data_IF_220307851530
#
_entry.id   IF_220307851530
#
_cell.length_a   1.000
_cell.length_b   1.000
_cell.length_c   1.000
_cell.angle_alpha   90.00
_cell.angle_beta   90.00
_cell.angle_gamma   90.00
#
_symmetry.space_group_name_H-M   'P 1'
#
loop_
_entity.id
_entity.type
_entity.pdbx_description
1 polymer ?
#
# COMPACT_ATOMS: atom_id res chain seq x y z
N UNK A 1 -0.48 -53.30 10.05
CA UNK A 1 0.62 -52.34 10.16
C UNK A 1 0.95 -51.41 11.27
N UNK A 2 1.75 -52.01 11.83
CA UNK A 2 2.53 -51.37 13.01
C UNK A 2 2.70 -49.84 13.02
N UNK A 3 2.54 -49.47 13.99
CA UNK A 3 2.92 -47.64 13.63
C UNK A 3 4.61 -47.90 14.54
N UNK A 4 4.60 -46.91 13.67
CA UNK A 4 6.65 -46.61 13.42
C UNK A 4 6.30 -45.80 14.76
N UNK A 5 7.50 -46.37 15.87
CA UNK A 5 7.43 -45.36 17.11
C UNK A 5 8.30 -44.13 16.02
N UNK A 6 7.50 -42.83 17.08
CA UNK A 6 8.14 -41.26 16.47
C UNK A 6 9.21 -41.09 17.22
N UNK A 7 10.37 -40.10 16.89
CA UNK A 7 11.31 -39.40 17.84
C UNK A 7 11.34 -38.31 17.38
N UNK A 8 11.90 -37.99 18.65
CA UNK A 8 12.19 -35.91 18.87
C UNK A 8 13.75 -36.05 18.77
N UNK A 9 14.45 -34.87 17.76
CA UNK A 9 16.04 -34.58 17.87
C UNK A 9 15.75 -33.31 19.06
N UNK A 10 16.72 -33.54 20.14
CA UNK A 10 16.86 -32.82 21.09
C UNK A 10 18.53 -32.20 21.08
N UNK A 11 19.10 -30.91 20.55
CA UNK A 11 20.03 -30.08 21.57
C UNK A 11 20.29 -29.07 22.73
N UNK A 12 20.88 -29.07 23.40
CA UNK A 12 21.61 -28.89 24.55
C UNK A 12 22.74 -28.21 24.73
N UNK A 13 23.27 -27.82 23.57
CA UNK A 13 24.83 -26.96 22.98
C UNK A 13 25.58 -27.92 23.57
N UNK A 14 25.46 -29.54 23.80
CA UNK A 14 27.09 -30.05 24.03
C UNK A 14 27.81 -30.03 22.35
N UNK A 15 29.10 -29.95 22.67
CA UNK A 15 29.69 -30.51 21.51
C UNK A 15 30.70 -31.90 22.03
N UNK A 16 31.08 -32.63 20.53
CA UNK A 16 32.00 -33.55 20.73
C UNK A 16 33.16 -33.52 21.18
N UNK A 17 33.54 -34.31 21.62
CA UNK A 17 35.35 -34.38 21.98
C UNK A 17 36.27 -34.31 20.99
N UNK A 18 37.10 -33.32 20.76
CA UNK A 18 37.79 -33.13 19.47
C UNK A 18 37.53 -31.95 18.64
N UNK A 19 36.66 -31.45 19.08
CA UNK A 19 35.75 -29.99 17.98
C UNK A 19 35.96 -28.91 18.90
N UNK A 20 36.56 -27.45 19.17
CA UNK A 20 36.61 -26.79 18.74
C UNK A 20 35.04 -26.19 19.13
N UNK A 21 34.57 -25.40 20.25
CA UNK A 21 33.26 -24.66 20.66
C UNK A 21 32.82 -23.49 19.35
N UNK A 22 34.01 -22.57 18.36
CA UNK A 22 33.71 -21.91 17.79
C UNK A 22 33.53 -22.04 16.62
N UNK A 23 34.51 -23.24 16.21
CA UNK A 23 34.07 -23.62 14.87
C UNK A 23 32.56 -24.58 14.39
N UNK A 24 32.47 -25.40 15.78
CA UNK A 24 31.24 -26.03 16.03
C UNK A 24 30.06 -25.08 15.30
N UNK A 25 29.86 -23.90 16.72
CA UNK A 25 28.93 -22.55 16.36
C UNK A 25 28.99 -21.79 15.08
N UNK A 26 29.99 -22.21 14.15
CA UNK A 26 30.36 -21.90 12.91
C UNK A 26 29.61 -22.77 11.44
N UNK A 27 30.16 -23.83 11.91
CA UNK A 27 29.76 -24.90 11.10
C UNK A 27 28.22 -24.85 11.45
N UNK A 28 27.68 -24.70 12.55
CA UNK A 28 25.89 -24.87 12.81
C UNK A 28 25.44 -24.28 12.54
N UNK A 29 25.97 -22.81 12.37
CA UNK A 29 25.17 -21.63 11.97
C UNK A 29 25.11 -21.50 10.67
N UNK A 30 26.09 -22.19 9.68
CA UNK A 30 25.73 -22.20 8.16
C UNK A 30 25.04 -23.24 8.03
N UNK A 31 24.99 -24.84 8.59
CA UNK A 31 23.89 -25.70 7.93
C UNK A 31 22.71 -25.18 8.52
N UNK A 32 22.34 -24.44 9.48
CA UNK A 32 20.36 -24.26 9.97
C UNK A 32 20.69 -22.61 9.29
N UNK A 33 21.46 -22.18 8.74
CA UNK A 33 21.34 -20.35 8.91
C UNK A 33 20.65 -19.70 9.76
N UNK A 34 21.02 -20.08 10.80
CA UNK A 34 21.12 -19.16 11.94
C UNK A 34 22.37 -18.51 12.40
N UNK A 35 22.08 -17.22 12.40
CA UNK A 35 23.12 -16.61 13.44
C UNK A 35 23.08 -15.49 14.52
N UNK A 36 24.02 -14.88 15.01
CA UNK A 36 23.79 -13.75 16.44
C UNK A 36 23.36 -14.10 17.46
N UNK A 37 22.66 -13.39 18.38
CA UNK A 37 21.99 -14.02 19.27
C UNK A 37 21.38 -15.34 19.19
N UNK A 38 20.28 -15.65 18.89
CA UNK A 38 19.55 -16.66 18.63
C UNK A 38 20.68 -18.06 18.38
N UNK A 39 22.33 -18.17 17.45
CA UNK A 39 22.36 -19.09 17.99
C UNK A 39 23.51 -19.17 18.90
N UNK A 40 23.66 -18.43 19.59
CA UNK A 40 24.44 -18.20 21.24
C UNK A 40 23.49 -18.53 21.69
N UNK A 41 22.03 -18.41 22.10
CA UNK A 41 21.22 -18.93 22.75
C UNK A 41 20.83 -20.53 22.69
N UNK A 42 21.45 -21.05 21.39
CA UNK A 42 21.15 -22.74 21.22
C UNK A 42 22.46 -23.37 21.77
N UNK A 43 23.54 -22.58 22.32
CA UNK A 43 24.52 -23.08 22.75
C UNK A 43 24.91 -22.83 24.10
N UNK A 44 23.47 -21.73 24.84
CA UNK A 44 23.82 -21.38 26.17
C UNK A 44 23.75 -22.77 27.22
N UNK A 45 23.10 -24.20 26.73
CA UNK A 45 22.92 -25.25 27.21
C UNK A 45 21.28 -25.22 27.82
N UNK A 46 20.27 -24.60 26.95
CA UNK A 46 19.10 -24.43 26.96
C UNK A 46 18.48 -25.51 26.26
N UNK A 47 17.56 -26.32 26.32
CA UNK A 47 16.89 -27.86 25.36
C UNK A 47 17.09 -27.13 24.40
N UNK A 48 16.89 -27.17 23.60
CA UNK A 48 16.13 -26.71 21.70
C UNK A 48 15.98 -28.19 20.99
N UNK A 49 14.42 -27.73 21.14
CA UNK A 49 13.86 -28.84 20.21
C UNK A 49 14.14 -28.54 18.53
N UNK A 50 15.03 -29.40 17.90
CA UNK A 50 15.44 -29.29 16.49
C UNK A 50 14.25 -29.55 15.42
N UNK A 51 13.67 -30.86 15.55
CA UNK A 51 12.74 -31.64 14.82
C UNK A 51 11.31 -32.93 15.61
N UNK A 52 10.71 -32.63 15.72
CA UNK A 52 9.47 -33.19 16.14
C UNK A 52 9.05 -34.29 15.20
N UNK A 53 8.54 -35.46 15.63
CA UNK A 53 7.82 -36.36 14.71
C UNK A 53 8.46 -37.23 14.00
N UNK A 54 9.81 -37.70 13.88
CA UNK A 54 10.67 -38.63 12.91
C UNK A 54 10.32 -39.71 12.96
N UNK A 55 10.20 -40.53 12.13
CA UNK A 55 10.24 -42.14 12.30
C UNK A 55 11.53 -42.42 12.55
N UNK A 56 11.35 -43.66 13.66
CA UNK A 56 12.43 -44.08 14.32
C UNK A 56 13.77 -44.36 13.12
N UNK A 57 13.66 -44.91 12.44
CA UNK A 57 14.50 -45.10 11.18
C UNK A 57 15.36 -43.60 10.57
N UNK A 58 14.99 -43.10 10.59
CA UNK A 58 15.54 -41.65 10.03
C UNK A 58 16.25 -41.18 11.48
N UNK A 59 15.77 -41.70 12.45
CA UNK A 59 16.27 -39.80 13.37
C UNK A 59 17.78 -40.58 13.21
N UNK A 60 18.81 -41.53 13.76
CA UNK A 60 19.96 -42.37 13.25
C UNK A 60 20.58 -41.33 12.52
N UNK A 61 19.57 -41.70 11.30
CA UNK A 61 20.98 -40.64 9.87
C UNK A 61 20.93 -39.51 10.30
N UNK A 62 20.08 -38.53 10.98
CA UNK A 62 20.01 -37.04 11.37
C UNK A 62 21.53 -36.55 12.61
N UNK A 63 21.42 -37.82 13.47
CA UNK A 63 22.42 -37.47 14.60
C UNK A 63 23.53 -37.99 13.53
N UNK A 64 23.91 -38.98 13.40
CA UNK A 64 25.30 -38.83 12.32
C UNK A 64 25.64 -37.76 11.40
N UNK A 65 24.46 -37.07 10.83
CA UNK A 65 25.21 -35.70 9.91
C UNK A 65 25.40 -34.74 11.18
N UNK A 66 24.67 -34.57 11.87
CA UNK A 66 24.90 -33.89 13.07
C UNK A 66 25.92 -33.88 14.00
N UNK A 67 26.29 -35.05 14.36
CA UNK A 67 27.85 -35.34 14.68
C UNK A 67 28.74 -35.21 14.24
N UNK A 68 28.59 -35.42 13.18
CA UNK A 68 29.73 -34.68 11.70
C UNK A 68 29.90 -33.64 11.81
N UNK A 69 28.98 -32.70 12.24
CA UNK A 69 29.57 -31.18 12.65
C UNK A 69 29.82 -30.85 13.97
N UNK A 70 30.23 -31.78 14.67
CA UNK A 70 30.57 -31.58 16.54
C UNK A 70 29.59 -31.41 17.46
N UNK A 71 28.18 -31.43 17.21
CA UNK A 71 27.45 -31.41 17.96
C UNK A 71 26.80 -32.52 18.58
N UNK A 72 26.48 -32.80 19.68
CA UNK A 72 26.11 -33.91 20.26
C UNK A 72 24.62 -33.92 20.33
N UNK A 73 24.03 -34.50 19.68
CA UNK A 73 22.50 -34.92 19.91
C UNK A 73 21.48 -35.51 20.48
N UNK A 74 20.31 -35.75 21.42
CA UNK A 74 19.56 -36.81 21.89
C UNK A 74 18.77 -37.11 21.14
N UNK A 75 18.38 -38.44 21.14
CA UNK A 75 17.17 -38.40 20.42
C UNK A 75 16.56 -39.54 21.89
N UNK A 76 15.06 -38.71 21.93
CA UNK A 76 14.07 -38.66 22.67
C UNK A 76 12.69 -39.72 21.88
N UNK A 77 12.22 -40.32 22.40
CA UNK A 77 11.19 -41.15 21.89
C UNK A 77 9.85 -40.42 22.15
N UNK A 78 8.75 -40.22 20.80
CA UNK A 78 8.01 -39.29 21.23
C UNK A 78 6.49 -39.99 22.17
N UNK A 79 7.31 -40.46 23.11
CA UNK A 79 6.08 -41.64 24.57
C UNK A 79 4.76 -39.61 24.65
N UNK A 80 3.92 -40.57 25.19
CA UNK A 80 2.84 -39.77 25.41
C UNK A 80 2.80 -39.43 26.67
N UNK A 81 2.45 -38.15 27.21
CA UNK A 81 3.21 -36.83 28.16
C UNK A 81 3.01 -37.91 29.17
N UNK A 82 3.65 -38.05 30.05
CA UNK A 82 3.78 -38.65 31.54
C UNK A 82 4.02 -37.62 32.38
N UNK A 83 2.54 -37.10 33.54
CA UNK A 83 2.88 -35.93 34.32
C UNK A 83 4.48 -35.90 34.91
N UNK A 84 4.48 -34.46 34.85
CA UNK A 84 6.11 -33.81 35.43
C UNK A 84 6.11 -34.25 36.56
N UNK A 85 7.77 -35.14 36.48
CA UNK A 85 8.17 -35.20 38.07
C UNK A 85 8.35 -33.99 38.78
N UNK A 86 8.25 -34.08 39.95
CA UNK A 86 8.36 -33.21 40.95
C UNK A 86 9.91 -32.23 40.80
N UNK A 87 9.67 -30.99 41.60
CA UNK A 87 10.82 -30.16 41.33
C UNK A 87 12.04 -30.42 41.99
N UNK A 88 13.31 -31.21 42.08
CA UNK A 88 14.40 -31.14 42.77
C UNK A 88 14.71 -30.27 43.74
N UNK A 89 14.84 -30.71 45.12
CA UNK A 89 15.28 -30.21 46.16
C UNK A 89 16.95 -29.80 46.21
N UNK A 90 16.88 -28.04 45.96
CA UNK A 90 18.10 -27.52 46.51
C UNK A 90 18.93 -27.82 47.20
N UNK A 91 20.49 -28.52 46.84
CA UNK A 91 21.46 -27.55 47.47
C UNK A 91 21.78 -26.60 48.35
N UNK A 92 22.62 -26.81 49.18
CA UNK A 92 22.49 -25.75 50.54
C UNK A 92 23.55 -24.98 50.04
N UNK A 93 23.59 -23.49 50.14
CA UNK A 93 24.65 -22.11 50.87
C UNK A 93 26.04 -22.62 49.94
N UNK A 94 25.77 -21.14 48.99
CA UNK A 94 26.84 -20.14 48.44
C UNK A 94 26.59 -18.98 48.74
N UNK A 95 27.13 -17.96 49.81
CA UNK A 95 26.89 -16.87 49.83
C UNK A 95 26.81 -15.84 48.45
N UNK A 96 25.88 -15.21 47.89
CA UNK A 96 26.52 -14.33 46.83
C UNK A 96 25.62 -12.89 47.48
N UNK A 97 26.27 -12.20 47.80
CA UNK A 97 25.58 -10.45 48.05
C UNK A 97 25.01 -9.59 47.12
N UNK A 98 23.76 -10.20 46.95
CA UNK A 98 22.79 -9.44 45.76
C UNK A 98 22.87 -7.83 46.51
N UNK A 99 23.12 -6.97 45.41
CA UNK A 99 22.39 -5.47 45.85
C UNK A 99 20.94 -5.44 45.81
N UNK A 100 20.76 -4.88 46.68
CA UNK A 100 19.06 -3.90 46.96
C UNK A 100 18.22 -3.73 45.89
N UNK A 101 17.90 -4.44 44.76
CA UNK A 101 16.83 -3.66 43.91
C UNK A 101 15.61 -3.84 44.68
N UNK A 102 15.62 -2.10 44.59
CA UNK A 102 13.80 -1.62 45.20
C UNK A 102 12.98 -2.29 44.18
N UNK A 103 11.97 -2.50 45.12
CA UNK A 103 10.73 -3.10 44.18
C UNK A 103 9.96 -2.45 43.41
N UNK A 104 10.07 -2.21 41.66
CA UNK A 104 9.22 -1.31 41.41
C UNK A 104 7.78 -2.10 42.14
N UNK A 105 6.82 -0.81 42.68
CA UNK A 105 5.66 -0.82 43.31
C UNK A 105 5.01 -0.83 42.22
N UNK A 106 4.18 -2.03 41.60
CA UNK A 106 2.72 -1.72 40.76
C UNK A 106 1.81 -1.53 41.49
N UNK A 107 1.39 -0.36 41.21
CA UNK A 107 0.03 0.16 41.73
C UNK A 107 -1.40 -0.74 41.54
N UNK A 108 -1.66 -0.76 42.35
CA UNK A 108 -3.05 -2.02 41.17
C UNK A 108 -4.78 -1.13 42.57
N UNK A 109 -5.45 -0.63 41.62
CA UNK A 109 -6.83 -0.49 42.18
C UNK A 109 -7.66 -1.69 42.69
N UNK A 110 -7.97 -1.48 43.82
CA UNK A 110 -9.12 -3.08 44.71
C UNK A 110 -10.11 -2.66 43.72
N UNK A 111 -10.85 -4.05 43.53
CA UNK A 111 -12.22 -4.21 42.72
C UNK A 111 -13.01 -4.49 43.29
N UNK A 112 -12.80 -4.50 45.05
CA UNK A 112 -14.11 -4.53 45.60
C UNK A 112 -14.53 -2.44 46.45
N UNK A 113 -13.55 -1.84 46.72
CA UNK A 113 -13.45 -0.76 47.25
C UNK A 113 -13.40 0.85 46.49
N UNK A 114 -12.29 -0.15 45.75
CA UNK A 114 -11.46 1.06 44.88
C UNK A 114 -10.66 1.97 45.27
N UNK A 115 -9.86 1.02 46.67
CA UNK A 115 -8.49 1.72 47.33
C UNK A 115 -7.44 1.67 46.33
N UNK A 116 -6.24 2.44 45.83
CA UNK A 116 -5.34 2.33 45.36
C UNK A 116 -4.30 2.01 46.42
N UNK A 117 -3.84 0.83 45.91
CA UNK A 117 -2.66 0.63 46.73
C UNK A 117 -1.34 -0.47 45.87
N UNK A 118 -0.28 -0.76 46.58
CA UNK A 118 0.59 -1.57 46.06
C UNK A 118 0.11 -2.88 45.85
N UNK A 119 1.03 -4.07 44.73
CA UNK A 119 -0.12 -4.99 44.53
C UNK A 119 0.30 -5.96 46.00
N UNK A 120 -0.61 -6.75 46.16
CA UNK A 120 -0.40 -7.32 47.08
C UNK A 120 -1.65 -8.21 47.19
N UNK A 121 -1.93 -9.46 48.09
CA UNK A 121 -2.93 -10.98 47.83
C UNK A 121 -4.25 -9.98 48.62
N UNK A 122 -4.25 -9.13 49.83
CA UNK A 122 -5.34 -8.88 50.39
C UNK A 122 -5.21 -7.22 50.55
N UNK A 123 -6.76 -6.68 50.60
CA UNK A 123 -6.60 -5.21 50.28
C UNK A 123 -6.15 -4.52 51.77
N UNK A 124 -5.67 -3.57 51.85
CA UNK A 124 -4.92 -2.66 52.57
C UNK A 124 -6.58 -2.09 53.34
N UNK A 125 -8.19 -2.02 52.69
CA UNK A 125 -8.71 -1.08 53.21
C UNK A 125 -10.02 -2.27 53.47
N UNK A 126 -10.12 -3.26 52.68
CA UNK A 126 -11.59 -4.20 52.51
C UNK A 126 -11.15 -5.80 53.07
N UNK A 127 -9.67 -6.19 53.12
CA UNK A 127 -8.98 -7.12 53.44
C UNK A 127 -9.90 -8.22 52.49
N UNK A 128 -10.35 -7.71 50.80
CA UNK A 128 -10.94 -8.52 49.87
C UNK A 128 -9.32 -9.48 49.42
N UNK A 129 -9.21 -10.58 49.08
CA UNK A 129 -8.17 -11.05 48.00
C UNK A 129 -8.27 -10.90 46.97
N UNK A 130 -7.01 -9.69 46.17
CA UNK A 130 -7.21 -9.31 45.06
C UNK A 130 -7.55 -10.32 44.14
N UNK A 131 -6.16 -11.17 43.67
CA UNK A 131 -6.48 -11.99 42.67
C UNK A 131 -7.81 -12.72 42.23
N UNK A 132 -8.39 -13.00 43.32
CA UNK A 132 -9.82 -13.46 43.43
C UNK A 132 -10.98 -12.85 43.06
N UNK A 133 -10.58 -11.30 43.48
CA UNK A 133 -11.65 -10.36 42.91
C UNK A 133 -11.33 -10.08 41.76
N UNK A 134 -10.18 -9.72 41.06
CA UNK A 134 -10.21 -9.36 39.91
C UNK A 134 -10.77 -10.75 38.83
N UNK A 135 -10.51 -11.90 39.17
CA UNK A 135 -10.81 -12.94 38.52
C UNK A 135 -12.44 -12.92 38.52
N UNK A 136 -13.34 -12.84 39.65
CA UNK A 136 -14.41 -12.57 39.32
C UNK A 136 -15.19 -11.26 38.92
N UNK A 137 -14.72 -10.26 39.01
CA UNK A 137 -15.08 -9.24 38.05
C UNK A 137 -14.74 -9.67 36.59
N UNK A 138 -13.82 -10.38 36.19
CA UNK A 138 -13.17 -10.38 34.40
C UNK A 138 -14.79 -11.85 33.90
N UNK A 139 -15.05 -12.84 35.39
CA UNK A 139 -16.07 -14.01 34.94
C UNK A 139 -17.36 -13.01 34.75
N UNK A 140 -17.54 -12.29 35.58
CA UNK A 140 -18.77 -10.93 35.52
C UNK A 140 -19.16 -9.97 33.92
N UNK A 141 -17.40 -10.12 33.81
CA UNK A 141 -17.39 -9.34 32.49
C UNK A 141 -17.98 -9.68 31.40
N UNK A 142 -17.35 -11.06 31.49
CA UNK A 142 -17.10 -12.50 30.69
C UNK A 142 -18.49 -13.14 30.12
N UNK A 143 -19.43 -13.18 31.76
CA UNK A 143 -20.90 -13.26 31.68
C UNK A 143 -21.44 -12.42 30.77
N UNK A 144 -21.86 -11.15 31.27
CA UNK A 144 -22.52 -10.11 30.79
C UNK A 144 -22.09 -9.42 29.44
N UNK A 145 -21.15 -10.22 28.82
CA UNK A 145 -20.83 -9.99 27.66
C UNK A 145 -21.23 -11.07 26.87
N UNK A 146 -21.21 -12.39 27.13
CA UNK A 146 -21.99 -13.76 26.66
C UNK A 146 -23.38 -13.39 26.35
N UNK A 147 -24.30 -12.87 27.42
CA UNK A 147 -25.61 -12.54 27.33
C UNK A 147 -26.03 -11.40 26.55
N UNK A 148 -24.91 -10.18 26.15
CA UNK A 148 -25.07 -8.99 25.27
C UNK A 148 -25.17 -10.02 23.71
N UNK A 149 -24.17 -11.38 23.60
CA UNK A 149 -24.06 -12.13 22.10
C UNK A 149 -25.26 -12.75 22.52
N UNK A 150 -25.49 -13.30 22.90
CA UNK A 150 -27.05 -14.36 23.22
C UNK A 150 -28.49 -13.32 22.70
N UNK A 151 -28.57 -12.08 23.16
CA UNK A 151 -29.67 -11.09 22.94
C UNK A 151 -29.08 -10.63 21.82
N UNK A 152 -28.14 -10.29 20.75
CA UNK A 152 -27.81 -10.13 19.51
C UNK A 152 -28.39 -11.80 18.40
N UNK A 153 -28.05 -12.90 19.17
CA UNK A 153 -28.84 -13.69 18.47
C UNK A 153 -30.02 -14.02 18.49
N UNK A 154 -31.11 -13.86 19.64
CA UNK A 154 -32.17 -13.72 19.68
C UNK A 154 -33.05 -12.92 18.52
N UNK A 155 -32.62 -11.70 18.97
CA UNK A 155 -33.27 -10.38 18.41
C UNK A 155 -33.63 -10.31 16.61
N UNK A 156 -33.26 -11.87 16.27
CA UNK A 156 -33.47 -12.27 14.62
C UNK A 156 -32.49 -11.85 13.52
N UNK A 157 -31.16 -11.02 14.25
CA UNK A 157 -30.34 -10.35 13.01
C UNK A 157 -29.31 -11.18 12.62
N UNK A 158 -29.15 -12.55 12.94
CA UNK A 158 -28.11 -13.64 12.54
C UNK A 158 -28.80 -14.84 13.00
N UNK A 159 -29.04 -16.29 12.26
CA UNK A 159 -29.76 -17.39 11.75
C UNK A 159 -28.02 -17.75 11.22
N UNK A 160 -27.53 -19.16 12.19
CA UNK A 160 -26.16 -19.83 11.09
C UNK A 160 -27.10 -20.83 10.43
N UNK A 161 -26.11 -20.32 9.03
CA UNK A 161 -26.96 -21.82 8.01
C UNK A 161 -27.09 -22.79 8.43
N UNK A 162 -28.20 -24.00 8.38
CA UNK A 162 -27.77 -25.54 8.58
C UNK A 162 -26.93 -25.97 7.52
N UNK A 163 -25.69 -26.48 8.22
CA UNK A 163 -24.62 -27.14 7.27
C UNK A 163 -25.34 -27.67 5.48
N UNK A 164 -25.18 -26.93 4.95
CA UNK A 164 -24.81 -27.55 3.38
C UNK A 164 -23.78 -27.85 2.91
N UNK A 165 -22.98 -28.52 2.79
CA UNK A 165 -21.90 -29.25 2.61
C UNK A 165 -21.11 -27.84 1.32
N UNK A 166 -19.49 -27.37 1.54
CA UNK A 166 -18.71 -26.67 1.24
C UNK A 166 -17.83 -26.62 1.91
N UNK A 167 -16.73 -27.13 1.74
CA UNK A 167 -15.14 -26.71 2.06
C UNK A 167 -15.23 -25.84 3.25
N UNK A 168 -14.62 -27.02 4.40
CA UNK A 168 -14.27 -26.03 5.71
C UNK A 168 -12.87 -25.39 5.16
N UNK A 169 -12.91 -24.06 5.00
CA UNK A 169 -11.58 -23.33 5.03
C UNK A 169 -11.56 -22.37 6.37
N UNK A 170 -9.88 -22.94 7.02
CA UNK A 170 -10.08 -22.57 8.31
C UNK A 170 -10.17 -21.08 8.54
N UNK A 171 -10.52 -20.66 9.73
CA UNK A 171 -10.38 -20.28 10.75
C UNK A 171 -11.41 -19.09 11.67
N UNK A 172 -12.74 -19.20 11.17
CA UNK A 172 -14.00 -18.31 11.50
C UNK A 172 -15.00 -19.15 11.55
N UNK A 173 -16.23 -18.74 12.77
CA UNK A 173 -17.43 -19.54 13.10
C UNK A 173 -18.68 -18.76 11.99
N UNK A 174 -18.66 -17.66 12.09
CA UNK A 174 -19.60 -16.73 11.78
C UNK A 174 -19.24 -16.12 10.18
N UNK A 175 -20.63 -16.53 9.20
CA UNK A 175 -20.94 -15.49 7.95
C UNK A 175 -20.54 -14.21 8.04
N UNK A 176 -19.73 -13.60 7.04
CA UNK A 176 -19.82 -11.92 6.63
C UNK A 176 -21.50 -11.09 6.79
N UNK A 177 -21.34 -9.98 7.72
CA UNK A 177 -22.44 -9.90 7.14
C UNK A 177 -22.66 -9.43 5.42
N UNK A 178 -23.99 -9.34 5.25
CA UNK A 178 -24.36 -9.33 3.91
C UNK A 178 -23.72 -7.90 3.26
N UNK A 179 -23.03 -7.66 2.38
CA UNK A 179 -22.44 -6.48 1.50
C UNK A 179 -23.68 -5.24 1.42
N UNK A 180 -24.67 -5.34 0.75
CA UNK A 180 -25.69 -4.83 0.52
C UNK A 180 -26.73 -4.07 1.77
N UNK A 181 -26.29 -4.95 3.10
CA UNK A 181 -27.02 -4.50 3.97
C UNK A 181 -27.06 -3.24 4.72
N UNK A 182 -27.77 -2.22 5.12
CA UNK A 182 -27.26 -1.41 6.14
C UNK A 182 -27.11 -1.36 7.53
N UNK A 183 -27.04 -2.51 7.85
CA UNK A 183 -26.72 -3.06 9.76
C UNK A 183 -24.94 -2.61 9.72
N UNK A 184 -24.89 -2.12 10.95
CA UNK A 184 -23.39 -1.72 11.08
C UNK A 184 -23.15 -2.94 12.48
N UNK A 185 -23.80 -4.12 12.49
CA UNK A 185 -23.83 -5.19 13.34
C UNK A 185 -22.92 -6.34 12.62
N UNK A 186 -21.87 -6.88 13.06
CA UNK A 186 -20.94 -7.81 12.89
C UNK A 186 -19.68 -7.21 12.55
N UNK A 187 -18.37 -8.22 12.25
CA UNK A 187 -17.41 -7.92 12.18
C UNK A 187 -17.08 -8.46 10.39
N UNK A 188 -16.10 -7.61 9.54
CA UNK A 188 -16.09 -8.28 8.82
C UNK A 188 -14.06 -8.54 8.62
N UNK A 189 -13.87 -9.48 8.21
CA UNK A 189 -12.19 -10.03 7.70
C UNK A 189 -11.78 -9.13 6.86
N UNK A 190 -10.01 -9.28 6.60
CA UNK A 190 -8.87 -8.61 6.00
C UNK A 190 -9.60 -9.16 4.46
N UNK A 191 -9.85 -10.60 4.24
CA UNK A 191 -10.10 -10.68 2.56
C UNK A 191 -11.57 -10.09 2.01
N UNK A 192 -12.64 -9.97 3.06
CA UNK A 192 -14.06 -9.93 3.04
C UNK A 192 -14.24 -8.13 2.75
N UNK A 193 -13.49 -7.23 3.43
CA UNK A 193 -12.86 -6.07 3.23
C UNK A 193 -12.39 -5.62 2.21
N UNK A 194 -11.20 -6.33 1.95
CA UNK A 194 -10.37 -6.35 0.67
C UNK A 194 -11.67 -5.94 -1.10
N UNK A 195 -12.20 -7.27 -0.50
CA UNK A 195 -13.07 -7.70 -1.49
C UNK A 195 -14.17 -6.43 -2.17
N UNK A 196 -14.50 -5.96 -0.83
CA UNK A 196 -15.50 -5.10 -0.69
C UNK A 196 -15.47 -3.77 -1.38
N UNK A 197 -13.88 -3.46 -0.93
CA UNK A 197 -13.44 -1.98 -1.62
C UNK A 197 -13.27 -2.12 -2.80
N UNK A 198 -12.50 -3.45 -3.38
CA UNK A 198 -12.10 -3.39 -4.63
C UNK A 198 -13.63 -3.16 -5.69
N UNK A 199 -14.60 -3.76 -5.19
CA UNK A 199 -16.22 -3.79 -5.77
C UNK A 199 -16.71 -2.57 -5.68
N UNK A 200 -16.24 -1.49 -4.76
CA UNK A 200 -16.39 -0.19 -4.69
C UNK A 200 -15.81 0.66 -5.78
N UNK A 201 -14.79 0.11 -6.02
CA UNK A 201 -13.77 1.00 -6.99
C UNK A 201 -13.77 0.82 -8.74
N UNK A 202 -14.43 -0.91 -8.29
CA UNK A 202 -15.34 -0.95 -9.72
C UNK A 202 -16.36 -0.53 -10.01
N UNK A 203 -17.77 0.16 -9.15
CA UNK A 203 -18.52 0.25 -9.36
C UNK A 203 -18.26 2.04 -9.52
N UNK A 204 -17.67 2.63 -8.74
CA UNK A 204 -17.26 4.15 -9.31
C UNK A 204 -16.52 4.27 -10.35
N UNK A 205 -15.55 3.36 -11.00
CA UNK A 205 -14.96 3.25 -12.45
C UNK A 205 -16.36 3.31 -13.65
N UNK A 206 -17.21 2.62 -13.76
CA UNK A 206 -18.27 1.95 -13.95
C UNK A 206 -19.13 3.46 -14.13
N UNK A 207 -19.45 3.98 -12.66
CA UNK A 207 -20.36 5.44 -12.97
C UNK A 207 -19.71 6.33 -13.72
N UNK A 208 -18.08 6.54 -13.32
CA UNK A 208 -17.24 7.61 -14.34
C UNK A 208 -17.53 7.04 -15.41
N UNK A 209 -17.44 6.23 -16.12
CA UNK A 209 -17.34 5.64 -17.57
C UNK A 209 -18.81 6.40 -18.31
N UNK A 210 -19.96 5.74 -17.20
CA UNK A 210 -21.29 6.01 -17.99
C UNK A 210 -21.72 7.74 -17.90
N UNK A 211 -20.79 8.16 -17.13
CA UNK A 211 -20.82 9.79 -16.51
C UNK A 211 -20.24 10.33 -17.92
N UNK A 212 -19.22 10.14 -17.86
CA UNK A 212 -18.22 10.36 -19.38
C UNK A 212 -18.70 10.47 -20.70
N UNK A 213 -19.51 9.40 -20.89
CA UNK A 213 -20.43 9.14 -22.00
C UNK A 213 -21.95 9.66 -22.29
N UNK A 214 -22.29 9.77 -20.92
CA UNK A 214 -23.85 10.49 -21.20
C UNK A 214 -23.56 12.30 -21.14
N UNK A 215 -22.75 12.52 -20.36
CA UNK A 215 -22.79 14.19 -20.10
C UNK A 215 -22.30 14.91 -22.02
N UNK A 216 -21.34 14.60 -22.48
CA UNK A 216 -21.47 15.48 -23.95
C UNK A 216 -22.47 15.12 -25.03
N UNK A 217 -23.47 13.54 -24.56
CA UNK A 217 -24.73 13.84 -25.47
C UNK A 217 -25.68 14.10 -25.15
N UNK A 218 -25.97 14.50 -23.94
CA UNK A 218 -26.86 15.16 -23.41
C UNK A 218 -26.92 16.92 -23.04
N UNK A 219 -25.32 17.02 -22.78
CA UNK A 219 -25.06 18.20 -23.01
C UNK A 219 -26.09 18.82 -21.52
N UNK A 220 -26.49 18.35 -20.61
CA UNK A 220 -27.12 18.97 -19.53
C UNK A 220 -26.41 18.60 -18.03
N UNK A 221 -26.62 19.54 -17.65
CA UNK A 221 -25.83 19.85 -16.39
C UNK A 221 -26.66 18.86 -15.13
N UNK A 222 -28.12 18.54 -15.40
CA UNK A 222 -28.86 17.65 -14.69
C UNK A 222 -28.41 15.90 -14.69
N UNK A 223 -27.89 15.63 -15.07
CA UNK A 223 -27.14 14.40 -15.40
C UNK A 223 -25.99 14.36 -14.31
N UNK A 224 -25.34 15.50 -13.44
CA UNK A 224 -24.76 15.28 -12.46
C UNK A 224 -25.43 15.02 -10.71
N UNK A 225 -26.30 15.31 -10.97
CA UNK A 225 -27.21 14.73 -9.87
C UNK A 225 -27.36 13.51 -9.40
N UNK A 226 -27.53 12.64 -10.82
CA UNK A 226 -27.71 11.23 -10.31
C UNK A 226 -26.01 10.31 -9.71
N UNK A 227 -25.07 11.27 -10.13
CA UNK A 227 -23.68 10.53 -10.38
C UNK A 227 -23.45 11.11 -8.66
N UNK A 228 -23.69 12.31 -8.10
CA UNK A 228 -23.54 13.00 -6.94
C UNK A 228 -24.43 11.97 -6.02
N UNK A 229 -25.64 11.06 -6.51
CA UNK A 229 -26.33 10.80 -5.24
C UNK A 229 -25.61 9.55 -5.12
N UNK A 230 -25.02 8.68 -6.41
CA UNK A 230 -24.59 7.68 -6.46
C UNK A 230 -22.82 7.58 -5.99
N UNK A 231 -22.40 8.55 -5.57
CA UNK A 231 -20.94 9.22 -5.04
C UNK A 231 -21.41 8.81 -3.70
N UNK A 232 -22.03 9.24 -3.01
CA UNK A 232 -22.69 9.59 -1.60
C UNK A 232 -23.24 8.72 -0.71
N UNK A 233 -24.17 7.44 -1.74
CA UNK A 233 -24.26 5.92 -1.88
C UNK A 233 -22.93 5.00 -1.50
N UNK A 234 -21.62 5.53 -2.50
CA UNK A 234 -20.76 4.73 -2.12
C UNK A 234 -19.72 5.55 -1.48
N UNK A 235 -20.31 6.43 -0.85
CA UNK A 235 -19.12 6.51 0.41
C UNK A 235 -19.99 5.87 1.70
N UNK A 236 -21.19 6.69 1.97
CA UNK A 236 -21.85 5.79 2.72
C UNK A 236 -21.14 4.29 3.00
N UNK A 237 -21.70 3.50 1.95
CA UNK A 237 -21.11 2.04 1.73
C UNK A 237 -20.04 2.00 2.32
N UNK A 238 -18.68 2.53 1.83
CA UNK A 238 -17.50 2.58 2.39
C UNK A 238 -17.23 2.12 4.17
N UNK A 239 -17.84 3.94 4.50
CA UNK A 239 -17.78 3.83 5.93
C UNK A 239 -17.78 2.94 6.70
N UNK A 240 -19.21 2.10 6.32
CA UNK A 240 -19.75 0.81 7.03
C UNK A 240 -18.73 0.02 6.87
N UNK A 241 -18.19 -0.17 5.69
CA UNK A 241 -17.44 -1.63 5.19
C UNK A 241 -16.18 -1.39 6.26
N UNK A 242 -16.00 -0.01 6.30
CA UNK A 242 -14.54 0.03 7.14
C UNK A 242 -15.33 -0.43 8.96
N UNK A 243 -16.60 0.47 9.22
CA UNK A 243 -16.66 -0.06 10.67
C UNK A 243 -16.82 -1.51 10.59
N UNK A 244 -17.00 -2.39 10.10
CA UNK A 244 -17.12 -3.43 10.26
C UNK A 244 -15.94 -3.81 10.54
N UNK A 245 -15.01 -3.24 9.93
CA UNK A 245 -13.78 -4.22 10.02
C UNK A 245 -12.71 -3.43 10.63
N UNK A 246 -13.15 -1.87 11.64
CA UNK A 246 -12.74 -1.45 12.91
C UNK A 246 -13.24 -2.43 14.11
N UNK A 247 -14.34 -2.77 13.60
CA UNK A 247 -15.21 -3.98 15.16
C UNK A 247 -14.45 -5.14 15.21
N UNK A 248 -13.54 -5.55 13.83
CA UNK A 248 -12.79 -6.71 14.06
C UNK A 248 -11.53 -6.82 14.88
N UNK A 249 -11.36 -5.56 14.98
CA UNK A 249 -10.21 -5.24 16.05
C UNK A 249 -10.74 -4.89 17.34
N UNK A 250 -12.63 -5.09 17.94
CA UNK A 250 -12.46 -4.51 19.06
C UNK A 250 -12.76 -2.73 18.94
N UNK A 251 -12.28 -1.82 18.28
CA UNK A 251 -12.99 -0.78 18.17
C UNK A 251 -13.85 -0.10 17.72
N UNK A 252 -14.06 1.30 17.44
CA UNK A 252 -16.14 2.00 17.83
C UNK A 252 -15.25 2.03 16.15
N UNK A 253 -16.45 1.91 15.12
CA UNK A 253 -16.72 2.46 14.01
C UNK A 253 -16.38 3.82 13.64
N UNK A 254 -16.50 4.93 14.58
CA UNK A 254 -16.27 6.25 14.56
C UNK A 254 -14.71 6.43 13.75
N UNK A 255 -13.80 5.73 14.39
CA UNK A 255 -12.66 6.08 13.27
C UNK A 255 -12.20 5.33 12.31
N UNK A 256 -13.43 5.16 11.53
CA UNK A 256 -13.55 4.99 9.90
C UNK A 256 -13.54 6.06 9.26
N UNK A 257 -13.92 7.28 10.17
CA UNK A 257 -14.06 8.78 9.50
C UNK A 257 -12.71 8.93 9.26
N UNK A 258 -11.31 8.67 9.66
CA UNK A 258 -10.20 8.92 9.15
C UNK A 258 -9.95 8.32 7.60
N UNK A 259 -10.65 7.34 7.23
CA UNK A 259 -10.30 6.91 6.07
C UNK A 259 -10.88 7.73 4.92
N UNK A 260 -11.81 9.35 5.72
CA UNK A 260 -12.46 10.02 4.45
C UNK A 260 -11.29 11.49 4.30
N UNK A 261 -9.74 11.27 5.26
CA UNK A 261 -9.32 12.08 5.05
C UNK A 261 -7.57 12.09 4.00
N UNK A 262 -7.71 12.34 2.80
CA UNK A 262 -6.32 12.52 1.77
C UNK A 262 -5.30 12.02 2.60
N UNK A 263 -4.72 10.82 1.73
CA UNK A 263 -3.26 10.21 2.62
C UNK A 263 -3.64 9.46 3.64
N UNK A 264 -3.89 10.16 4.69
CA UNK A 264 -4.45 9.90 6.27
C UNK A 264 -5.04 8.58 6.13
N UNK A 265 -6.20 8.31 5.18
CA UNK A 265 -7.31 7.72 4.88
C UNK A 265 -6.66 6.54 4.15
N UNK A 266 -6.07 6.93 2.72
CA UNK A 266 -5.00 5.82 2.34
C UNK A 266 -4.20 4.89 3.19
N UNK A 267 -3.24 5.24 4.40
CA UNK A 267 -2.32 4.80 4.93
C UNK A 267 -3.62 3.62 6.19
N UNK A 268 -4.39 4.31 6.43
CA UNK A 268 -5.48 3.72 7.56
C UNK A 268 -6.18 2.78 7.17
N UNK A 269 -6.43 2.83 5.96
CA UNK A 269 -6.89 2.09 4.35
C UNK A 269 -5.29 0.37 4.51
N UNK A 270 -4.98 0.45 4.32
CA UNK A 270 -3.41 -0.22 3.72
C UNK A 270 -3.10 -0.37 5.07
N UNK A 271 -3.08 -0.12 6.42
CA UNK A 271 -3.26 -0.78 7.94
C UNK A 271 -4.36 -1.45 7.82
N UNK A 272 -5.46 -1.34 7.69
CA UNK A 272 -6.85 -2.25 7.57
C UNK A 272 -6.80 -3.76 6.91
N UNK A 273 -6.41 -3.37 5.95
CA UNK A 273 -5.91 -4.58 5.10
C UNK A 273 -5.21 -5.73 5.32
N UNK A 274 -3.51 -4.85 5.96
CA UNK A 274 -2.33 -5.81 6.74
C UNK A 274 -2.63 -6.34 8.22
N UNK A 275 -3.07 -5.73 8.91
CA UNK A 275 -3.38 -5.94 10.42
C UNK A 275 -4.35 -7.22 10.40
N UNK A 276 -3.77 -8.31 11.45
CA UNK A 276 -4.98 -9.56 11.19
C UNK A 276 -6.30 -9.02 12.17
N UNK A 277 -7.21 -9.36 12.26
CA UNK A 277 -8.28 -9.29 13.38
C UNK A 277 -7.66 -9.50 14.71
N UNK A 278 -8.78 -9.55 15.54
CA UNK A 278 -8.90 -10.24 16.58
C UNK A 278 -9.21 -11.87 16.22
N UNK A 279 -7.91 -12.70 17.31
CA UNK A 279 -8.39 -14.08 17.20
C UNK A 279 -9.23 -14.94 18.15
N UNK A 280 -9.90 -14.00 19.27
CA UNK A 280 -11.30 -14.45 19.86
C UNK A 280 -12.10 -13.89 19.45
N UNK A 281 -13.24 -13.90 19.88
CA UNK A 281 -14.66 -13.15 19.62
C UNK A 281 -14.34 -12.27 20.53
N UNK A 282 -15.16 -11.02 20.43
CA UNK A 282 -15.04 -9.80 20.56
C UNK A 282 -16.41 -9.24 21.11
N UNK A 283 -16.66 -7.68 21.14
CA UNK A 283 -17.72 -6.99 21.36
C UNK A 283 -18.70 -6.59 20.69
N UNK A 284 -18.56 -7.19 19.10
CA UNK A 284 -18.96 -6.68 18.03
C UNK A 284 -19.33 -8.29 17.58
N UNK A 285 -19.14 -9.38 18.00
CA UNK A 285 -19.27 -10.70 17.94
C UNK A 285 -18.23 -11.55 17.35
N UNK A 286 -18.48 -12.89 17.14
CA UNK A 286 -17.89 -13.83 17.08
C UNK A 286 -16.87 -13.72 15.56
N UNK A 287 -15.49 -14.31 15.70
CA UNK A 287 -14.75 -14.52 14.83
C UNK A 287 -15.18 -15.03 13.16
N UNK A 288 -15.19 -13.92 12.12
CA UNK A 288 -16.04 -13.86 10.98
C UNK A 288 -15.20 -14.60 10.05
N UNK A 289 -15.81 -15.75 9.49
CA UNK A 289 -15.00 -15.98 7.77
C UNK A 289 -14.66 -15.48 7.34
N UNK A 290 -13.27 -15.85 6.95
CA UNK A 290 -12.56 -15.38 5.80
C UNK A 290 -12.86 -15.29 3.98
N UNK A 291 -12.95 -14.26 3.55
CA UNK A 291 -13.65 -14.32 2.20
C UNK A 291 -13.08 -15.05 1.27
N UNK A 292 -13.53 -15.47 0.42
CA UNK A 292 -12.66 -16.33 -0.95
C UNK A 292 -11.59 -15.45 -1.57
N UNK A 293 -10.67 -16.08 -1.59
CA UNK A 293 -9.19 -15.18 -2.08
C UNK A 293 -9.13 -15.22 -3.33
N UNK A 294 -10.08 -16.18 -4.25
CA UNK A 294 -9.90 -16.40 -5.67
C UNK A 294 -10.69 -15.01 -6.21
N UNK A 295 -11.75 -14.50 -5.64
CA UNK A 295 -12.95 -13.77 -5.53
C UNK A 295 -11.80 -12.14 -5.79
N UNK A 296 -10.66 -12.49 -4.92
CA UNK A 296 -10.20 -11.40 -5.09
C UNK A 296 -9.56 -10.66 -6.16
N UNK A 297 -8.54 -12.16 -6.71
CA UNK A 297 -8.12 -11.85 -7.52
C UNK A 297 -8.89 -11.98 -9.43
N UNK A 298 -10.13 -12.82 -9.10
CA UNK A 298 -10.86 -12.14 -10.12
C UNK A 298 -11.46 -10.46 -10.58
N UNK A 299 -11.76 -10.11 -8.96
CA UNK A 299 -11.65 -8.69 -8.91
C UNK A 299 -10.53 -7.72 -9.56
N UNK A 300 -9.63 -8.10 -9.43
CA UNK A 300 -8.46 -7.42 -9.48
C UNK A 300 -8.23 -7.44 -11.18
N UNK A 301 -8.05 -8.88 -11.35
CA UNK A 301 -8.29 -9.01 -13.42
C UNK A 301 -8.97 -7.74 -14.00
N UNK A 302 -10.65 -8.22 -13.68
CA UNK A 302 -11.39 -7.50 -13.91
C UNK A 302 -11.20 -6.05 -13.90
N UNK A 303 -10.69 -5.48 -12.86
CA UNK A 303 -10.56 -4.33 -12.71
C UNK A 303 -9.15 -3.48 -13.52
N UNK A 304 -8.43 -4.53 -13.63
CA UNK A 304 -7.15 -3.96 -14.66
C UNK A 304 -7.58 -3.90 -15.99
N UNK A 305 -8.40 -4.98 -16.08
CA UNK A 305 -9.04 -5.02 -17.59
C UNK A 305 -9.33 -3.57 -18.10
N UNK A 306 -10.65 -3.36 -17.07
CA UNK A 306 -11.76 -2.15 -17.41
C UNK A 306 -10.46 -1.06 -16.99
N UNK A 307 -9.32 -0.69 -16.29
CA UNK A 307 -8.64 0.38 -16.17
C UNK A 307 -7.74 0.38 -17.65
N UNK A 308 -7.03 -0.79 -18.41
CA UNK A 308 -6.84 -0.66 -19.44
C UNK A 308 -7.58 -0.07 -20.55
N UNK A 309 -8.33 -0.36 -20.93
CA UNK A 309 -10.21 -0.43 -21.34
C UNK A 309 -9.75 1.13 -21.53
N UNK A 310 -10.37 1.47 -20.40
CA UNK A 310 -10.54 3.77 -19.71
C UNK A 310 -9.12 3.91 -20.76
N UNK A 311 -7.97 3.59 -19.63
CA UNK A 311 -6.91 4.04 -20.41
C UNK A 311 -6.65 4.27 -21.72
N UNK A 312 -7.42 3.55 -22.60
CA UNK A 312 -7.53 3.20 -24.20
C UNK A 312 -8.01 4.51 -24.97
N UNK A 313 -9.59 4.72 -24.30
CA UNK A 313 -10.61 5.92 -24.37
C UNK A 313 -9.67 6.50 -23.97
N UNK A 314 -8.78 7.19 -22.80
CA UNK A 314 -8.30 8.25 -22.84
C UNK A 314 -7.74 8.45 -23.59
N UNK A 315 -6.69 7.61 -24.00
CA UNK A 315 -6.05 8.26 -24.25
C UNK A 315 -5.91 8.76 -26.33
N UNK A 316 -7.77 7.67 -26.73
CA UNK A 316 -7.72 8.36 -28.02
C UNK A 316 -8.50 9.48 -28.04
N UNK A 317 -8.90 9.85 -27.02
CA UNK A 317 -10.05 11.30 -26.67
C UNK A 317 -9.03 12.01 -26.81
N UNK A 318 -7.81 11.89 -25.82
CA UNK A 318 -7.23 12.94 -25.80
C UNK A 318 -6.14 13.76 -27.49
N UNK A 319 -5.87 12.44 -28.03
CA UNK A 319 -5.41 12.09 -29.33
C UNK A 319 -6.60 12.94 -30.38
N UNK A 320 -7.63 13.33 -29.95
CA UNK A 320 -8.43 13.97 -31.08
C UNK A 320 -8.67 15.65 -30.21
N UNK A 321 -8.55 15.52 -28.95
CA UNK A 321 -7.98 16.73 -28.34
C UNK A 321 -7.14 17.75 -28.65
N UNK A 322 -6.10 17.35 -28.39
CA UNK A 322 -4.72 17.44 -29.08
C UNK A 322 -4.74 18.34 -30.61
N UNK A 323 -5.22 17.12 -31.31
CA UNK A 323 -5.27 17.57 -32.55
C UNK A 323 -6.14 18.51 -32.94
N UNK A 324 -7.43 19.02 -32.01
CA UNK A 324 -8.32 20.52 -32.18
C UNK A 324 -7.47 21.43 -31.52
N UNK A 325 -6.73 21.29 -30.69
CA UNK A 325 -6.25 22.92 -30.07
C UNK A 325 -5.13 22.94 -30.88
N UNK A 326 -4.32 22.13 -31.62
CA UNK A 326 -3.65 22.70 -32.67
C UNK A 326 -3.79 23.18 -33.82
N UNK A 327 -4.85 22.44 -34.31
CA UNK A 327 -5.84 23.43 -35.15
C UNK A 327 -6.01 24.66 -35.21
N UNK A 328 -6.47 24.84 -33.71
CA UNK A 328 -7.36 26.25 -33.20
C UNK A 328 -5.80 27.20 -33.29
N UNK A 329 -5.04 27.13 -32.40
CA UNK A 329 -3.62 27.60 -32.48
C UNK A 329 -3.40 28.22 -33.40
N UNK A 330 -3.06 27.31 -34.93
CA UNK A 330 -2.45 27.27 -36.33
C UNK A 330 -3.92 28.70 -36.73
N UNK A 331 -4.92 28.36 -36.61
CA UNK A 331 -6.27 29.16 -37.09
C UNK A 331 -5.88 30.30 -36.78
N UNK A 332 -5.54 30.24 -35.34
CA UNK A 332 -5.82 32.06 -34.37
C UNK A 332 -4.61 32.49 -34.53
N UNK A 333 -3.87 32.59 -35.16
CA UNK A 333 -1.99 32.98 -34.88
C UNK A 333 -2.03 33.92 -36.19
N UNK A 334 -2.17 35.38 -35.08
CA UNK A 334 -1.91 36.44 -36.35
C UNK A 334 -1.45 36.33 -37.29
N UNK A 335 -0.36 35.91 -37.97
CA UNK A 335 0.66 35.53 -38.70
C UNK A 335 0.14 34.55 -39.54
N UNK A 336 -0.84 34.05 -39.34
CA UNK A 336 -1.02 32.60 -40.66
C UNK A 336 0.75 32.09 -40.98
N UNK A 337 1.74 31.88 -41.09
CA UNK A 337 2.89 31.44 -40.96
C UNK A 337 3.03 30.15 -39.89
N UNK A 338 3.46 29.35 -40.82
CA UNK A 338 3.52 27.94 -39.77
C UNK A 338 4.60 28.38 -38.21
N UNK A 339 3.99 27.53 -37.35
CA UNK A 339 4.55 28.17 -36.29
C UNK A 339 6.10 27.20 -36.34
N UNK A 340 6.49 26.30 -37.12
CA UNK A 340 7.73 25.54 -37.23
C UNK A 340 8.59 26.86 -38.16
N UNK A 341 8.32 27.69 -38.91
CA UNK A 341 8.88 28.31 -39.57
C UNK A 341 9.02 29.42 -38.76
N UNK A 342 8.42 29.77 -38.03
CA UNK A 342 8.53 31.33 -37.11
C UNK A 342 9.76 30.71 -35.73
N UNK A 343 9.77 29.69 -35.35
CA UNK A 343 10.85 29.20 -34.24
C UNK A 343 12.02 28.78 -35.20
N UNK A 344 12.25 28.39 -36.30
CA UNK A 344 13.44 28.65 -37.01
C UNK A 344 13.57 29.46 -37.07
N UNK A 345 13.01 31.01 -38.05
CA UNK A 345 13.18 32.36 -37.74
C UNK A 345 13.79 32.97 -36.56
N UNK A 346 13.20 32.60 -35.65
CA UNK A 346 13.76 33.19 -34.02
C UNK A 346 14.98 33.12 -33.74
N UNK A 347 16.00 31.68 -34.02
CA UNK A 347 17.05 31.60 -34.51
C UNK A 347 18.10 32.60 -34.80
N UNK A 348 17.34 33.04 -35.82
CA UNK A 348 17.94 34.50 -36.77
C UNK A 348 17.76 35.75 -36.29
N UNK A 349 16.39 36.24 -35.73
CA UNK A 349 15.92 37.21 -35.69
C UNK A 349 15.87 37.91 -34.24
N UNK A 350 16.60 38.84 -33.70
CA UNK A 350 16.24 38.82 -32.15
C UNK A 350 15.52 40.10 -31.78
N UNK A 351 14.96 40.49 -32.90
CA UNK A 351 13.36 41.61 -32.80
C UNK A 351 12.24 41.55 -32.86
N UNK A 352 11.59 41.18 -31.79
CA UNK A 352 9.73 41.07 -31.95
C UNK A 352 9.13 41.45 -33.36
N UNK A 353 9.47 42.68 -33.21
CA UNK A 353 8.93 43.20 -34.61
C UNK A 353 9.62 42.69 -35.92
N UNK A 354 10.76 42.41 -35.84
CA UNK A 354 11.71 41.29 -36.94
C UNK A 354 10.73 39.88 -37.13
N UNK A 355 10.24 39.33 -35.97
CA UNK A 355 9.33 38.12 -36.39
C UNK A 355 8.29 38.43 -36.87
N UNK A 356 7.81 38.98 -36.36
CA UNK A 356 6.03 40.02 -36.86
C UNK A 356 6.16 39.80 -38.24
N UNK A 357 6.96 40.63 -38.92
CA UNK A 357 6.99 40.92 -40.44
C UNK A 357 8.00 39.60 -41.12
N UNK A 358 8.86 38.92 -40.22
CA UNK A 358 9.36 37.54 -41.21
C UNK A 358 7.79 36.88 -41.40
N UNK A 359 6.70 37.04 -40.63
CA UNK A 359 5.52 35.49 -40.47
C UNK A 359 4.77 36.39 -42.05
N UNK A 360 4.74 37.91 -42.57
CA UNK A 360 4.28 38.33 -43.21
C UNK A 360 5.41 37.96 -44.84
N UNK A 361 6.46 37.92 -44.59
CA UNK A 361 7.32 37.66 -45.49
C UNK A 361 7.34 35.87 -45.97
N UNK A 362 6.90 35.46 -45.22
CA UNK A 362 6.95 33.44 -45.22
C UNK A 362 5.96 33.60 -46.54
N UNK A 363 4.74 33.76 -46.65
CA UNK A 363 3.20 33.95 -47.30
C UNK A 363 4.00 34.62 -48.92
N UNK A 364 4.50 35.61 -48.68
CA UNK A 364 4.48 36.21 -50.49
C UNK A 364 5.71 35.06 -50.79
N UNK A 365 5.29 35.34 -51.95
CA UNK A 365 5.86 34.97 -53.87
C UNK A 365 7.20 34.49 -53.56
N UNK A 366 7.60 34.06 -54.70
CA UNK A 366 8.96 33.92 -54.79
C UNK A 366 9.67 35.31 -55.22
N UNK A 367 11.03 34.87 -55.39
CA UNK A 367 12.47 36.55 -55.50
C UNK A 367 11.76 36.91 -53.92
N UNK A 368 12.26 36.83 -53.41
CA UNK A 368 11.90 37.24 -51.75
C UNK A 368 13.45 37.21 -50.95
N UNK A 369 13.24 38.01 -50.02
CA UNK A 369 14.69 38.22 -49.29
C UNK A 369 14.33 38.87 -47.91
N UNK A 370 14.75 38.60 -47.04
CA UNK A 370 14.77 39.39 -46.05
C UNK A 370 16.43 39.37 -45.54
N UNK A 371 16.54 40.51 -44.69
CA UNK A 371 17.75 41.17 -44.05
C UNK A 371 17.89 41.81 -42.74
N UNK A 372 18.34 41.80 -41.91
CA UNK A 372 19.13 42.14 -40.90
C UNK A 372 20.04 42.66 -40.31
N UNK A 373 20.05 44.07 -39.65
CA UNK A 373 21.04 44.57 -38.77
C UNK A 373 21.02 44.76 -37.43
N UNK A 374 22.28 45.32 -37.40
CA UNK A 374 22.17 45.83 -35.65
C UNK A 374 21.39 46.97 -35.43
N UNK A 375 21.12 46.37 -34.17
CA UNK A 375 20.25 47.21 -33.20
C UNK A 375 18.64 47.36 -33.44
N UNK A 376 18.39 45.68 -34.21
CA UNK A 376 17.19 45.44 -34.25
C UNK A 376 16.43 46.18 -35.69
N UNK A 377 17.35 46.68 -36.83
CA UNK A 377 17.28 46.78 -37.42
C UNK A 377 16.87 45.76 -38.69
N UNK A 378 15.51 45.65 -39.72
CA UNK A 378 15.26 44.63 -40.57
C UNK A 378 14.53 45.33 -41.92
N UNK A 379 14.48 44.44 -42.75
CA UNK A 379 14.05 44.95 -44.28
C UNK A 379 13.50 43.72 -44.97
N UNK A 380 12.83 43.57 -45.74
CA UNK A 380 12.22 42.63 -46.74
C UNK A 380 11.83 43.56 -47.49
N UNK A 381 11.95 42.46 -49.23
CA UNK A 381 11.04 42.83 -50.24
C UNK A 381 10.62 41.51 -50.59
N UNK A 382 9.42 40.99 -51.21
CA UNK A 382 9.48 40.01 -52.59
C UNK A 382 8.61 40.47 -53.74
N UNK A 383 8.36 39.53 -54.39
CA UNK A 383 7.71 39.63 -56.16
C UNK A 383 8.37 40.46 -56.83
N UNK A 384 9.76 40.46 -56.91
CA UNK A 384 10.84 41.16 -57.84
C UNK A 384 11.32 40.53 -59.21
N UNK A 385 11.16 41.22 -59.97
CA UNK A 385 11.57 40.84 -61.05
C UNK A 385 12.87 39.76 -61.13
N UNK A 386 13.80 39.94 -60.52
CA UNK A 386 15.08 38.65 -60.23
C UNK A 386 15.27 38.93 -58.43
N UNK A 387 15.89 37.58 -58.16
CA UNK A 387 16.18 37.07 -57.10
C UNK A 387 17.56 38.68 -56.62
N UNK A 388 18.30 38.88 -57.34
CA UNK A 388 19.50 39.80 -57.11
C UNK A 388 18.50 41.18 -56.34
N UNK A 389 17.41 41.57 -57.57
CA UNK A 389 17.02 42.41 -57.21
C UNK A 389 15.71 42.75 -55.76
N UNK A 390 15.63 41.31 -55.25
CA UNK A 390 15.24 41.04 -54.13
C UNK A 390 16.00 41.30 -52.95
N UNK A 391 16.94 40.44 -53.25
CA UNK A 391 18.20 40.98 -52.15
C UNK A 391 18.76 42.19 -52.10
N UNK A 392 19.11 42.72 -53.02
CA UNK A 392 19.46 44.46 -52.99
C UNK A 392 18.70 45.32 -52.33
N UNK A 393 17.01 45.24 -52.51
CA UNK A 393 15.76 46.04 -52.01
C UNK A 393 15.84 45.60 -50.69
N UNK A 394 15.66 44.21 -50.30
CA UNK A 394 15.74 44.03 -48.64
C UNK A 394 16.79 44.62 -47.96
N UNK A 395 18.31 44.16 -48.55
CA UNK A 395 19.45 45.28 -48.03
C UNK A 395 19.07 46.67 -47.81
N UNK A 396 18.62 47.39 -48.73
CA UNK A 396 18.69 48.87 -49.08
C UNK A 396 17.41 49.13 -47.88
N UNK A 397 16.59 48.69 -47.53
CA UNK A 397 15.54 48.65 -46.79
C UNK A 397 15.98 48.71 -45.08
N UNK A 398 16.66 47.25 -44.75
CA UNK A 398 17.36 47.24 -43.50
C UNK A 398 18.09 48.40 -43.51
N UNK A 399 18.79 49.03 -44.05
CA UNK A 399 19.98 50.38 -44.19
C UNK A 399 19.36 51.34 -44.02
N UNK A 400 17.78 51.56 -44.61
CA UNK A 400 17.31 53.12 -44.24
C UNK A 400 16.94 53.10 -42.59
N UNK A 401 16.28 51.44 -42.32
CA UNK A 401 16.20 51.73 -40.44
C UNK A 401 17.53 51.40 -39.68
N UNK A 402 18.42 51.49 -39.99
CA UNK A 402 19.37 50.83 -39.40
C UNK A 402 20.24 51.86 -38.83
N UNK A 403 20.40 52.19 -37.48
CA UNK A 403 20.71 53.49 -36.08
C UNK A 403 22.21 53.43 -36.51
N UNK A 404 22.72 54.22 -36.49
CA UNK A 404 24.11 55.09 -36.25
C UNK A 404 24.99 54.04 -36.00
N UNK A 405 26.26 53.40 -36.31
CA UNK A 405 27.42 52.75 -34.98
C UNK A 405 26.72 51.50 -34.86
N UNK A 406 25.95 50.86 -35.31
CA UNK A 406 25.62 49.45 -35.64
C UNK A 406 25.64 48.17 -36.15
N UNK A 407 25.60 47.50 -36.47
CA UNK A 407 26.86 46.06 -37.51
C UNK A 407 25.67 46.50 -38.62
N UNK A 408 26.69 45.88 -39.96
CA UNK A 408 25.77 46.34 -41.48
C UNK A 408 24.68 45.46 -41.39
N UNK A 409 23.70 45.51 -42.26
CA UNK A 409 23.02 44.43 -42.44
C UNK A 409 22.99 43.50 -44.14
N UNK A 410 22.63 42.22 -42.94
CA UNK A 410 22.88 41.02 -43.73
C UNK A 410 21.67 40.38 -44.32
N UNK A 411 22.15 39.42 -45.26
CA UNK A 411 20.74 38.73 -45.41
C UNK A 411 20.16 37.75 -45.24
N UNK A 412 19.46 37.24 -44.52
CA UNK A 412 19.00 36.03 -43.41
C UNK A 412 17.95 35.07 -44.08
N UNK A 413 17.11 35.54 -44.98
CA UNK A 413 16.84 34.32 -45.42
C UNK A 413 16.64 34.87 -47.23
N UNK A 414 16.72 34.16 -48.25
CA UNK A 414 16.23 34.38 -49.55
C UNK A 414 15.40 33.15 -50.15
N UNK A 415 14.55 33.47 -50.75
CA UNK A 415 13.66 32.22 -50.99
C UNK A 415 13.29 30.69 -50.49
N UNK A 416 13.07 31.36 -48.74
CA UNK A 416 13.10 30.07 -47.98
C UNK A 416 14.65 29.59 -47.25
N UNK A 417 15.49 29.66 -48.17
CA UNK A 417 17.05 29.27 -47.84
C UNK A 417 17.69 30.42 -46.58
N UNK A 418 17.89 29.37 -45.52
CA UNK A 418 18.54 29.93 -44.67
C UNK A 418 20.20 29.77 -44.66
N UNK A 419 21.01 31.19 -44.08
CA UNK A 419 22.73 30.81 -44.43
C UNK A 419 22.96 29.69 -43.59
N UNK A 420 23.92 28.50 -44.58
CA UNK A 420 24.37 27.65 -43.71
C UNK A 420 25.33 28.18 -42.00
N UNK A 421 25.05 27.62 -40.98
CA UNK A 421 25.71 28.14 -39.59
C UNK A 421 26.99 27.20 -40.01
N UNK A 422 27.97 28.71 -39.99
CA UNK A 422 29.62 28.51 -40.49
C UNK A 422 30.35 28.18 -39.25
#
# INVERSE_FOLDING_TARGET
MEGEAQVRLVFAGEVLDGFQLVEVKRRFGEAFKIEGTRLAAMFSGERTVLKRALPAGEGARYVAKLAALGARIHIEPLEAAKPAPAAPTAPALAAAVIPALAPLTEEITCPNCGERQPRQVFCRACTTDMPRGIAAKKEDADRARAERLDAARAGGRYAPPRAAGGVVSSGGTADPPPLLSLSFEGRLGRISYFNAGALAWVGIALIGIMAALLLPMFRSMLLLIPVGIAGIVFVLWSLRVTALRLHDFNFSGWWGLLTLIPYLGFVATLVLLAVPGSDDDNDYGEKPRQGNGLVAVVILIVSAVAMLVLVRVAMSSYGQYSERASRQATAQSPTGADPATLQRAAQYLSSPAALDAYATYAREPNQKAFAVGGGGAFGWHAGQASQREAMSRALSACDANRQPYTSECRLVNVNGAWPKEE
#
